data_IF_446462572498
#
_entry.id   IF_446462572498
#
_cell.length_a   1.000
_cell.length_b   1.000
_cell.length_c   1.000
_cell.angle_alpha   90.00
_cell.angle_beta   90.00
_cell.angle_gamma   90.00
#
_symmetry.space_group_name_H-M   'P 1'
#
loop_
_entity.id
_entity.type
_entity.pdbx_description
1 polymer ?
#
# COMPACT_ATOMS: atom_id res chain seq x y z
N UNK A 1 -5.39 2.81 12.36
CA UNK A 1 -6.98 1.97 11.86
C UNK A 1 -6.87 1.54 10.95
N UNK A 2 -6.76 0.03 10.43
CA UNK A 2 -7.64 0.11 8.92
C UNK A 2 -8.53 0.27 8.21
N UNK A 3 -9.41 1.76 7.90
CA UNK A 3 -10.77 2.45 7.99
C UNK A 3 -11.33 1.47 6.58
N UNK A 4 -10.44 1.74 5.28
CA UNK A 4 -10.64 1.70 4.18
C UNK A 4 -10.16 0.81 3.36
N UNK A 5 -10.35 0.35 2.10
CA UNK A 5 -9.47 -0.42 0.83
C UNK A 5 -8.46 1.25 0.72
N UNK A 6 -6.69 0.10 0.61
CA UNK A 6 -6.09 1.35 0.09
C UNK A 6 -5.64 1.53 -1.10
N UNK A 7 -7.09 1.04 -2.21
CA UNK A 7 -7.21 1.80 -3.64
C UNK A 7 -7.97 2.82 -3.38
N UNK A 8 -7.52 4.00 -3.93
CA UNK A 8 -8.23 5.60 -3.87
C UNK A 8 -9.50 5.35 -4.53
N UNK A 9 -9.88 4.31 -5.16
CA UNK A 9 -11.10 4.51 -6.26
C UNK A 9 -11.71 3.55 -5.85
N UNK A 10 -11.43 2.81 -4.49
CA UNK A 10 -12.27 2.02 -3.70
C UNK A 10 -13.34 2.33 -2.17
N UNK A 11 -14.18 1.95 -2.54
CA UNK A 11 -15.19 2.73 -1.19
C UNK A 11 -15.20 1.21 0.19
N UNK A 12 -14.69 0.61 -0.40
CA UNK A 12 -14.65 -1.08 0.42
C UNK A 12 -14.40 -1.01 1.81
N UNK A 13 -14.91 -0.75 2.54
CA UNK A 13 -14.94 -0.69 4.02
C UNK A 13 -14.41 -1.96 4.75
N UNK A 14 -13.11 -1.43 5.93
CA UNK A 14 -12.75 -3.18 6.35
C UNK A 14 -13.44 -3.29 7.54
N UNK A 15 -14.30 -4.36 6.83
CA UNK A 15 -15.56 -4.82 7.75
C UNK A 15 -14.97 -6.11 8.66
N UNK A 16 -14.39 -6.68 7.66
CA UNK A 16 -13.96 -8.55 7.89
C UNK A 16 -12.52 -8.70 7.43
N UNK A 17 -11.79 -9.24 8.21
CA UNK A 17 -10.71 -10.04 7.72
C UNK A 17 -10.98 -10.72 6.49
N UNK A 18 -11.59 -11.40 6.04
CA UNK A 18 -11.80 -12.58 5.74
C UNK A 18 -11.83 -11.60 3.87
N UNK A 19 -12.48 -11.09 3.53
CA UNK A 19 -12.69 -9.97 2.38
C UNK A 19 -11.50 -9.55 1.70
N UNK A 20 -10.45 -9.78 1.82
CA UNK A 20 -9.19 -8.91 1.51
C UNK A 20 -8.19 -9.45 1.81
N UNK A 21 -7.18 -8.65 1.44
CA UNK A 21 -5.50 -9.11 1.81
C UNK A 21 -4.41 -7.58 2.29
N UNK A 22 -4.11 -8.28 3.59
CA UNK A 22 -3.18 -7.59 4.67
C UNK A 22 -1.99 -7.28 4.11
N UNK A 23 -0.99 -6.28 3.71
CA UNK A 23 0.17 -5.51 3.47
C UNK A 23 0.77 -5.55 4.23
N UNK A 24 1.60 -5.68 4.93
CA UNK A 24 3.17 -5.18 5.54
C UNK A 24 4.07 -4.59 5.03
N UNK A 25 3.93 -3.17 5.40
CA UNK A 25 5.18 -2.36 4.90
C UNK A 25 6.28 -1.88 6.04
N UNK A 26 7.38 -2.38 5.55
CA UNK A 26 8.39 -2.04 6.68
C UNK A 26 8.97 -0.36 5.91
N UNK A 27 8.54 0.48 7.08
CA UNK A 27 9.18 1.80 6.14
C UNK A 27 10.42 1.91 6.97
N UNK A 28 11.56 1.80 6.28
CA UNK A 28 13.25 1.93 7.02
C UNK A 28 12.93 3.57 7.51
N UNK A 29 13.55 3.74 8.45
CA UNK A 29 13.42 5.44 8.73
C UNK A 29 15.17 5.71 8.27
N UNK A 30 14.68 6.36 6.81
CA UNK A 30 15.64 7.07 6.66
C UNK A 30 16.82 8.56 7.60
N UNK A 31 16.96 7.94 8.60
CA UNK A 31 18.09 8.24 9.40
C UNK A 31 19.70 7.41 9.84
N UNK A 32 19.72 7.21 8.12
CA UNK A 32 20.99 6.56 7.63
C UNK A 32 22.02 8.01 7.59
N UNK A 33 21.69 9.02 7.86
CA UNK A 33 23.19 9.64 8.06
C UNK A 33 23.39 9.93 9.31
N UNK A 34 24.68 9.76 9.68
CA UNK A 34 25.45 9.42 11.16
C UNK A 34 25.79 8.06 11.40
N UNK A 35 27.47 7.41 11.19
CA UNK A 35 28.19 6.90 11.86
C UNK A 35 28.48 5.88 12.79
N UNK A 36 28.68 5.16 12.39
CA UNK A 36 29.31 4.12 13.87
C UNK A 36 29.83 4.70 14.79
N UNK A 37 28.34 3.93 15.76
CA UNK A 37 28.24 4.16 17.10
C UNK A 37 27.77 2.23 17.35
N UNK A 38 28.87 1.20 18.41
CA UNK A 38 27.98 0.55 18.93
C UNK A 38 27.41 0.39 19.92
N UNK A 39 25.82 0.88 19.52
CA UNK A 39 24.82 0.67 20.93
C UNK A 39 23.56 0.48 19.92
N UNK A 40 22.72 -0.60 20.29
CA UNK A 40 21.88 -1.43 20.57
C UNK A 40 20.32 -0.73 20.06
N UNK A 41 20.44 0.43 19.92
CA UNK A 41 19.05 1.09 19.81
C UNK A 41 18.56 0.98 18.35
N UNK A 42 17.14 -0.07 18.91
CA UNK A 42 16.77 -0.68 18.41
C UNK A 42 16.30 -0.07 16.99
N UNK A 43 16.89 -0.23 16.01
CA UNK A 43 16.12 0.54 14.13
C UNK A 43 14.58 0.75 14.13
N UNK A 44 14.08 1.43 14.86
CA UNK A 44 12.91 1.98 15.23
C UNK A 44 11.61 1.64 13.64
N UNK A 45 11.77 0.12 13.11
CA UNK A 45 11.57 -0.07 12.04
C UNK A 45 10.08 0.15 12.28
N UNK A 46 9.35 1.35 11.45
CA UNK A 46 8.15 1.80 11.41
C UNK A 46 7.08 1.01 10.65
N UNK A 47 6.56 -0.02 11.33
CA UNK A 47 5.69 -1.21 10.45
C UNK A 47 4.16 -0.53 10.58
N UNK A 48 4.01 -0.22 8.94
CA UNK A 48 2.94 0.13 8.74
C UNK A 48 1.98 -1.21 7.81
N UNK A 49 0.63 -1.38 8.30
CA UNK A 49 -0.60 -2.35 7.71
C UNK A 49 -1.32 -1.58 6.91
N UNK A 50 -1.59 -1.91 5.72
CA UNK A 50 -2.68 -1.57 4.62
C UNK A 50 -3.20 -2.47 3.88
N UNK A 51 -4.79 -2.60 4.00
CA UNK A 51 -5.39 -3.33 3.61
C UNK A 51 -6.08 -3.57 1.97
N UNK A 52 -6.31 -4.39 1.35
CA UNK A 52 -6.25 -4.29 -0.20
C UNK A 52 -7.88 -5.71 -0.21
N UNK A 53 -9.22 -4.49 -0.21
CA UNK A 53 -10.66 -5.92 -0.65
C UNK A 53 -10.27 -7.16 -1.20
N UNK A 54 -10.89 -8.01 -1.59
CA UNK A 54 -10.74 -9.60 -2.06
C UNK A 54 -10.67 -8.64 -3.86
N UNK A 55 -11.64 -8.41 -4.23
CA UNK A 55 -10.97 -7.75 -5.57
C UNK A 55 -9.79 -7.19 -6.15
N UNK A 56 -10.04 -5.86 -5.16
CA UNK A 56 -8.32 -5.06 -5.21
C UNK A 56 -7.36 -5.70 -5.31
N UNK A 57 -7.46 -7.06 -4.29
CA UNK A 57 -6.07 -8.03 -3.78
C UNK A 57 -5.96 -8.94 -5.08
N UNK A 58 -7.04 -8.90 -6.01
CA UNK A 58 -6.69 -10.12 -7.03
C UNK A 58 -6.25 -9.14 -8.63
N UNK A 59 -5.94 -8.13 -8.56
CA UNK A 59 -5.65 -7.39 -9.46
C UNK A 59 -4.38 -6.29 -8.71
N UNK A 60 -4.15 -5.99 -7.67
CA UNK A 60 -3.15 -4.98 -7.09
C UNK A 60 -2.24 -5.93 -5.73
N UNK A 61 -1.01 -5.01 -6.31
CA UNK A 61 -0.72 -5.00 -4.88
C UNK A 61 -0.04 -3.50 -4.38
N UNK A 62 0.48 -3.64 -2.77
CA UNK A 62 0.79 -2.30 -2.69
C UNK A 62 2.09 -2.06 -2.94
N UNK A 63 3.08 -1.04 -3.23
CA UNK A 63 4.31 -0.66 -3.57
C UNK A 63 4.44 0.56 -2.77
N UNK A 64 6.06 0.71 -1.83
CA UNK A 64 6.33 2.40 -1.80
C UNK A 64 7.13 2.29 -2.57
N UNK A 65 6.81 3.51 -2.95
CA UNK A 65 7.14 4.65 -3.57
C UNK A 65 7.78 5.93 -3.32
N UNK A 66 9.44 5.75 -2.73
CA UNK A 66 10.04 6.97 -2.25
C UNK A 66 9.80 8.14 -2.49
N UNK A 67 8.94 8.74 -1.49
CA UNK A 67 8.54 10.31 -2.06
C UNK A 67 7.05 10.23 -1.96
N UNK A 68 6.60 9.23 -2.61
CA UNK A 68 5.02 9.67 -2.88
C UNK A 68 4.31 8.56 -1.58
N UNK A 69 5.09 7.43 -1.25
CA UNK A 69 4.12 6.98 -0.34
C UNK A 69 3.72 5.41 -0.51
N UNK A 70 3.21 5.03 0.12
CA UNK A 70 2.07 3.41 -0.66
C UNK A 70 1.41 3.72 -1.55
N UNK A 71 1.54 3.34 -2.93
CA UNK A 71 0.79 2.94 -3.78
C UNK A 71 0.16 1.61 -4.35
N UNK A 72 -0.90 1.48 -5.04
CA UNK A 72 -1.26 0.55 -5.31
C UNK A 72 -0.72 0.11 -6.74
N UNK A 73 0.22 -0.87 -7.25
CA UNK A 73 0.68 -1.13 -8.02
C UNK A 73 -0.58 -2.52 -8.82
N UNK A 74 -0.57 -2.60 -10.20
CA UNK A 74 -0.85 -3.69 -10.59
C UNK A 74 0.29 -5.18 -10.14
N UNK A 75 -0.78 -6.42 -10.23
CA UNK A 75 0.04 -7.67 -9.85
C UNK A 75 0.46 -8.07 -11.22
N UNK A 76 1.45 -8.78 -11.33
CA UNK A 76 2.20 -8.98 -12.23
C UNK A 76 1.10 -10.67 -12.81
N UNK A 77 0.06 -9.84 -13.98
CA UNK A 77 -0.77 -10.55 -14.31
C UNK A 77 -2.34 -9.87 -14.97
N UNK A 78 -2.05 -8.68 -13.88
CA UNK A 78 -3.19 -7.59 -14.20
C UNK A 78 -2.74 -6.88 -15.63
N UNK A 79 -3.56 -7.30 -16.46
CA UNK A 79 -3.79 -6.26 -17.92
C UNK A 79 -4.65 -5.46 -17.29
N UNK A 80 -4.85 -3.81 -16.71
CA UNK A 80 -5.57 -3.02 -16.43
C UNK A 80 -6.57 -3.05 -17.81
N UNK A 81 -7.80 -3.50 -17.74
CA UNK A 81 -8.77 -2.87 -18.64
C UNK A 81 -8.82 -1.32 -18.91
N UNK A 82 -8.06 -0.06 -19.60
CA UNK A 82 -7.76 0.67 -19.88
C UNK A 82 -8.71 1.49 -20.15
N UNK A 83 -9.98 1.24 -18.87
CA UNK A 83 -11.08 2.75 -18.83
C UNK A 83 -10.48 4.23 -18.97
N UNK A 84 -10.12 4.22 -20.25
CA UNK A 84 -10.07 5.76 -20.18
C UNK A 84 -11.50 5.94 -20.19
N UNK A 85 -11.51 6.98 -18.76
CA UNK A 85 -12.31 7.74 -18.51
C UNK A 85 -12.65 8.76 -19.21
N UNK A 86 -13.24 8.19 -20.54
CA UNK A 86 -13.84 9.11 -21.30
C UNK A 86 -14.48 10.56 -20.35
N UNK A 87 -14.27 11.68 -19.63
CA UNK A 87 -15.30 12.66 -19.36
C UNK A 87 -15.89 12.93 -20.48
N UNK A 88 -17.42 12.12 -20.78
CA UNK A 88 -18.13 13.14 -21.55
C UNK A 88 -18.60 14.18 -21.13
N UNK A 89 -18.84 15.14 -22.07
CA UNK A 89 -18.82 16.50 -21.56
C UNK A 89 -20.48 16.74 -21.59
N UNK A 90 -20.51 17.59 -20.37
CA UNK A 90 -21.47 19.23 -20.13
C UNK A 90 -21.46 19.93 -19.68
#
# INVERSE_FOLDING_TARGET
MLSKCANPGCSARFLYLNRGKLFRITRESANACGEDLPDHKKRTQRLEYFWLCSECAGEMTLAFRKGVGIVPVPSRGFVQPTVFLRHDSA
#
